data_IF_983254939509
#
_entry.id   IF_983254939509
#
_cell.length_a   1.000
_cell.length_b   1.000
_cell.length_c   1.000
_cell.angle_alpha   90.00
_cell.angle_beta   90.00
_cell.angle_gamma   90.00
#
_symmetry.space_group_name_H-M   'P 1'
#
loop_
_entity.id
_entity.type
_entity.pdbx_description
1 polymer ?
#
# COMPACT_ATOMS: atom_id res chain seq x y z
N UNK A 1 7.05 20.70 3.94
CA UNK A 1 7.52 20.71 2.60
C UNK A 1 7.03 19.45 2.05
N UNK A 2 5.54 20.28 1.06
CA UNK A 2 4.78 18.60 0.57
C UNK A 2 5.04 18.20 -0.50
N UNK A 3 5.51 16.80 -0.67
CA UNK A 3 5.73 16.36 -1.96
C UNK A 3 4.68 16.43 -2.96
N UNK A 4 4.92 16.73 -4.79
CA UNK A 4 4.36 16.48 -5.57
C UNK A 4 4.16 15.60 -6.53
N UNK A 5 3.28 15.16 -7.19
CA UNK A 5 3.11 13.87 -7.95
C UNK A 5 2.48 13.99 -9.56
N UNK A 6 3.38 13.98 -10.45
CA UNK A 6 2.43 14.13 -11.38
C UNK A 6 2.13 13.02 -12.37
N UNK A 7 1.42 12.74 -12.56
CA UNK A 7 0.12 11.75 -12.94
C UNK A 7 0.56 11.98 -14.78
N UNK A 8 1.03 10.65 -15.39
CA UNK A 8 1.71 10.71 -16.71
C UNK A 8 0.26 10.61 -18.24
N UNK A 9 -1.04 10.05 -17.22
CA UNK A 9 -1.82 9.76 -17.90
C UNK A 9 -3.12 11.01 -17.85
N UNK A 10 -3.54 11.70 -16.57
CA UNK A 10 -4.58 12.75 -16.99
C UNK A 10 -3.47 14.13 -16.98
N UNK A 11 -2.19 14.05 -16.32
CA UNK A 11 -1.34 15.33 -16.43
C UNK A 11 -1.98 16.28 -14.95
N UNK A 12 -2.83 15.80 -13.95
CA UNK A 12 -3.17 16.22 -12.64
C UNK A 12 -1.72 15.99 -12.25
N UNK A 13 -1.28 17.41 -11.15
CA UNK A 13 -0.24 17.38 -10.32
C UNK A 13 -1.11 17.15 -8.95
N UNK A 14 -0.87 16.34 -8.20
CA UNK A 14 -1.00 16.14 -7.05
C UNK A 14 -0.33 16.34 -5.83
N UNK A 15 -0.35 17.09 -4.80
CA UNK A 15 0.25 17.75 -3.59
C UNK A 15 -0.15 16.67 -2.77
N UNK A 16 0.82 16.06 -2.10
CA UNK A 16 0.56 15.34 -0.59
C UNK A 16 1.29 15.40 0.27
N UNK A 17 0.96 15.00 1.63
CA UNK A 17 1.21 15.55 2.80
C UNK A 17 2.17 14.67 3.56
N UNK A 18 2.73 14.35 2.50
CA UNK A 18 4.25 14.06 3.14
C UNK A 18 5.43 14.75 2.39
N UNK A 19 6.51 14.67 2.78
CA UNK A 19 7.66 15.45 2.05
C UNK A 19 8.47 14.63 1.19
N UNK A 20 8.81 13.24 1.81
CA UNK A 20 9.20 12.44 0.55
C UNK A 20 8.96 11.00 0.97
N UNK A 21 9.68 9.75 -0.13
CA UNK A 21 8.47 8.56 -0.24
C UNK A 21 9.44 8.04 1.74
N UNK A 22 7.90 6.94 2.20
CA UNK A 22 8.53 6.30 3.52
C UNK A 22 9.19 5.10 2.80
N UNK A 23 10.10 4.75 3.66
CA UNK A 23 10.62 3.56 3.77
C UNK A 23 10.41 2.43 5.03
N UNK A 24 9.94 1.22 4.47
CA UNK A 24 9.41 0.63 5.40
C UNK A 24 10.50 -0.79 4.88
N UNK A 25 11.26 -1.36 4.24
CA UNK A 25 12.18 -2.42 4.08
C UNK A 25 13.08 -2.80 5.55
N UNK A 26 13.40 -1.84 6.27
CA UNK A 26 13.66 -1.96 7.86
C UNK A 26 13.15 -1.51 9.23
N UNK A 27 12.02 -0.79 8.84
CA UNK A 27 10.77 -1.03 9.56
C UNK A 27 9.95 -2.18 10.24
N UNK A 28 8.94 -1.80 11.06
CA UNK A 28 8.09 -2.75 11.24
C UNK A 28 6.47 -2.14 10.77
N UNK A 29 6.97 -1.63 9.17
CA UNK A 29 5.77 -1.75 8.63
C UNK A 29 5.31 -2.46 7.26
N UNK A 30 4.54 -3.07 6.65
CA UNK A 30 3.55 -3.01 5.88
C UNK A 30 2.58 -2.33 5.25
N UNK A 31 2.75 -2.00 3.56
CA UNK A 31 1.69 -1.69 3.06
C UNK A 31 0.99 -2.56 1.55
N UNK A 32 -0.05 -1.79 0.80
CA UNK A 32 0.02 -2.73 -0.28
C UNK A 32 -1.14 -1.34 -0.58
N UNK A 33 -0.79 -1.04 -2.42
CA UNK A 33 -2.21 -0.62 -2.55
C UNK A 33 -3.18 -1.39 -3.00
N UNK A 34 -4.37 -0.72 -3.50
CA UNK A 34 -5.06 -1.09 -3.72
C UNK A 34 -5.44 -1.00 -5.48
N UNK A 35 -5.91 -2.30 -6.22
CA UNK A 35 -5.73 -2.59 -7.47
C UNK A 35 -6.27 -1.99 -8.55
N UNK A 36 -7.38 -0.74 -7.85
CA UNK A 36 -8.13 -0.21 -8.63
C UNK A 36 -8.96 1.33 -8.23
N UNK A 37 -8.08 1.86 -7.14
CA UNK A 37 -8.28 3.40 -6.66
C UNK A 37 -7.42 3.71 -6.04
N UNK A 38 -6.88 5.24 -5.64
CA UNK A 38 -5.70 5.42 -4.78
C UNK A 38 -5.27 5.19 -3.26
N UNK A 39 -6.02 4.36 -2.98
CA UNK A 39 -6.32 4.05 -1.35
C UNK A 39 -5.32 2.93 -0.91
N UNK A 40 -4.69 3.29 -0.22
CA UNK A 40 -3.49 2.64 0.46
C UNK A 40 -3.76 1.63 2.01
N UNK A 41 -3.22 0.78 1.86
CA UNK A 41 -3.44 0.18 3.46
C UNK A 41 -2.66 -0.38 3.97
N UNK A 42 -1.86 0.25 5.26
CA UNK A 42 -1.00 -0.17 6.23
C UNK A 42 -1.66 -0.66 7.24
N UNK A 43 -0.36 -1.68 7.60
CA UNK A 43 -0.57 -2.58 8.91
C UNK A 43 1.08 -3.07 9.66
N UNK A 44 1.30 -3.08 10.91
CA UNK A 44 2.32 -3.05 11.59
C UNK A 44 2.48 -4.47 11.27
N UNK A 45 3.92 -5.11 11.24
CA UNK A 45 4.52 -6.32 11.18
C UNK A 45 4.54 -7.13 12.03
N UNK A 46 4.17 -6.48 13.83
CA UNK A 46 3.99 -7.44 14.43
C UNK A 46 2.20 -7.34 14.58
N UNK A 47 1.27 -7.31 13.77
CA UNK A 47 0.19 -7.18 14.13
C UNK A 47 -0.91 -8.86 13.98
N UNK A 48 -0.84 -9.02 15.22
CA UNK A 48 -1.46 -10.44 15.07
C UNK A 48 -2.01 -11.10 14.13
N UNK A 49 -2.97 -10.48 13.27
CA UNK A 49 -3.93 -11.22 12.21
C UNK A 49 -2.73 -11.35 11.36
N UNK A 50 -2.01 -10.36 10.45
CA UNK A 50 -0.65 -10.50 9.64
C UNK A 50 0.44 -11.51 10.45
N UNK A 51 0.53 -12.09 11.47
CA UNK A 51 1.77 -12.57 12.36
C UNK A 51 1.10 -13.96 12.09
N UNK A 52 0.02 -14.32 12.22
CA UNK A 52 -0.78 -15.65 12.58
C UNK A 52 -1.00 -16.62 10.41
N UNK A 53 -0.65 -15.22 9.69
CA UNK A 53 -0.62 -15.87 8.70
C UNK A 53 0.69 -16.15 8.17
N UNK A 54 2.12 -15.54 8.15
CA UNK A 54 3.35 -15.10 7.93
C UNK A 54 4.48 -15.82 8.89
N UNK A 55 4.09 -16.22 10.54
CA UNK A 55 4.70 -17.15 11.26
C UNK A 55 5.85 -15.98 11.22
N UNK A 56 5.31 -14.57 11.76
CA UNK A 56 5.89 -14.13 12.22
C UNK A 56 7.29 -12.66 11.26
N UNK A 57 7.32 -13.83 9.81
CA UNK A 57 8.43 -12.82 8.57
C UNK A 57 7.81 -11.36 8.67
N UNK A 58 9.09 -10.87 7.68
CA UNK A 58 8.71 -9.62 7.86
C UNK A 58 7.40 -9.61 6.54
N UNK A 59 7.05 -8.43 6.21
CA UNK A 59 6.57 -8.11 4.53
C UNK A 59 7.45 -8.42 3.52
N UNK A 60 7.89 -7.86 3.65
CA UNK A 60 9.43 -7.79 2.48
C UNK A 60 10.11 -8.77 2.29
N UNK A 61 10.05 -10.14 3.30
CA UNK A 61 10.61 -11.19 2.91
C UNK A 61 9.77 -12.43 2.69
N UNK A 62 8.74 -12.24 2.34
CA UNK A 62 7.84 -13.22 1.70
C UNK A 62 8.01 -14.00 0.57
N UNK A 63 7.47 -14.94 0.53
CA UNK A 63 7.61 -15.38 -1.03
C UNK A 63 6.04 -15.39 -1.60
N UNK A 64 6.30 -15.77 -2.79
CA UNK A 64 4.89 -15.56 -3.51
C UNK A 64 3.72 -16.31 -3.28
N UNK A 65 3.83 -17.52 -2.11
CA UNK A 65 2.53 -17.99 -1.73
C UNK A 65 2.07 -17.46 -0.49
N UNK A 66 2.89 -16.79 0.57
CA UNK A 66 2.80 -15.98 1.59
C UNK A 66 2.18 -14.58 1.55
N UNK A 67 2.91 -14.18 -0.15
CA UNK A 67 2.48 -12.85 -0.54
C UNK A 67 0.75 -13.51 -1.05
N UNK A 68 0.03 -14.20 -1.39
CA UNK A 68 -1.14 -14.40 -1.75
C UNK A 68 -2.06 -14.72 -0.62
N UNK A 69 -1.32 -15.05 0.77
CA UNK A 69 -1.94 -15.39 1.94
C UNK A 69 -2.41 -14.52 2.61
N UNK A 70 -1.21 -13.14 2.43
CA UNK A 70 -1.63 -12.04 3.04
C UNK A 70 -3.04 -11.14 2.38
N UNK A 71 -2.56 -10.81 1.28
CA UNK A 71 -3.68 -10.66 0.15
C UNK A 71 -5.07 -11.20 0.39
N UNK A 72 -5.34 -12.30 0.57
CA UNK A 72 -6.69 -13.31 1.23
C UNK A 72 -7.35 -13.04 2.34
N UNK A 73 -5.97 -12.79 3.28
CA UNK A 73 -6.24 -12.35 4.47
C UNK A 73 -6.91 -11.03 4.93
N UNK A 74 -6.71 -10.02 3.63
CA UNK A 74 -7.56 -8.83 3.75
C UNK A 74 -8.76 -8.44 3.13
N UNK A 75 -9.21 -7.78 3.86
CA UNK A 75 -10.95 -7.15 3.30
C UNK A 75 -10.50 -6.38 2.48
N UNK A 76 -11.83 -6.18 0.98
CA UNK A 76 -11.79 -5.58 -0.06
C UNK A 76 -11.15 -4.17 0.17
N UNK A 77 -10.66 -3.57 -0.47
CA UNK A 77 -11.09 -1.88 -0.60
C UNK A 77 -12.09 -1.64 -0.53
N UNK A 78 -12.40 -0.74 0.17
CA UNK A 78 -13.80 0.55 0.14
C UNK A 78 -14.17 0.69 -0.98
N UNK A 79 -13.94 0.37 -2.31
CA UNK A 79 -14.42 1.05 -3.66
C UNK A 79 -14.37 -0.50 -3.94
N UNK A 80 -14.15 -1.37 -3.62
CA UNK A 80 -14.62 -2.51 -4.62
C UNK A 80 -13.01 -3.42 -4.34
N UNK A 81 -12.15 -2.74 -4.84
CA UNK A 81 -10.80 -3.63 -4.73
C UNK A 81 -10.18 -4.40 -4.44
N UNK A 82 -9.34 -4.83 -4.77
CA UNK A 82 -8.22 -5.66 -3.88
C UNK A 82 -6.71 -4.80 -3.36
N UNK A 83 -6.13 -4.99 -2.25
CA UNK A 83 -5.38 -5.03 -1.70
C UNK A 83 -3.83 -6.40 -2.75
N UNK A 84 -2.84 -5.29 -3.12
CA UNK A 84 -1.85 -6.30 -3.78
C UNK A 84 -0.39 -6.04 -3.78
N UNK A 85 0.14 -7.02 -3.58
CA UNK A 85 1.61 -6.78 -3.43
C UNK A 85 2.08 -5.95 -4.62
N UNK A 86 2.05 -6.43 -5.90
CA UNK A 86 2.10 -5.88 -7.11
C UNK A 86 1.37 -4.44 -7.52
N UNK A 87 0.51 -3.68 -6.70
CA UNK A 87 -0.30 -3.04 -7.14
C UNK A 87 0.30 -1.96 -7.48
N UNK A 88 0.50 -0.79 -7.96
CA UNK A 88 1.10 0.28 -8.21
C UNK A 88 0.29 1.50 -7.40
N UNK A 89 0.59 2.35 -6.85
CA UNK A 89 0.23 3.42 -6.65
C UNK A 89 -0.38 4.37 -7.44
N UNK A 90 -2.38 4.74 -7.70
CA UNK A 90 -3.28 5.08 -8.58
C UNK A 90 -3.13 6.88 -8.64
N UNK A 91 -3.34 7.62 -9.44
CA UNK A 91 -3.29 8.81 -9.28
C UNK A 91 -4.89 9.04 -8.77
N UNK A 92 -4.93 10.14 -7.62
CA UNK A 92 -6.66 10.54 -7.35
C UNK A 92 -7.42 10.72 -8.10
N UNK A 93 -6.76 11.47 -9.08
CA UNK A 93 -8.21 12.18 -10.41
C UNK A 93 -8.72 10.86 -10.81
N UNK A 94 -7.78 10.61 -11.78
CA UNK A 94 -7.78 9.45 -12.91
C UNK A 94 -8.00 7.73 -12.51
N UNK A 95 -7.33 7.61 -11.41
CA UNK A 95 -7.33 6.45 -10.71
C UNK A 95 -6.48 5.22 -11.96
N UNK A 96 -5.41 6.04 -12.83
CA UNK A 96 -4.26 5.23 -13.44
C UNK A 96 -2.82 5.53 -12.74
N UNK A 97 -2.51 3.87 -12.81
CA UNK A 97 -1.49 3.74 -12.09
C UNK A 97 -0.16 4.32 -12.14
N UNK A 98 0.65 4.46 -11.23
CA UNK A 98 1.90 5.70 -11.49
C UNK A 98 3.10 5.24 -11.52
N UNK A 99 3.51 4.00 -12.60
CA UNK A 99 4.35 2.97 -12.22
C UNK A 99 6.24 3.43 -12.18
N UNK A 100 6.21 4.95 -12.32
CA UNK A 100 7.46 5.35 -12.17
C UNK A 100 7.44 6.53 -10.79
N UNK A 101 6.18 6.47 -9.86
CA UNK A 101 6.62 6.80 -8.71
C UNK A 101 7.74 6.60 -7.60
N UNK A 102 7.69 5.46 -7.79
CA UNK A 102 8.52 4.23 -6.36
C UNK A 102 9.46 4.15 -7.09
N UNK A 103 10.75 4.39 -5.96
CA UNK A 103 12.24 3.81 -6.00
C UNK A 103 12.48 2.33 -6.50
N UNK A 104 11.38 1.90 -5.09
CA UNK A 104 11.73 0.20 -5.05
C UNK A 104 10.66 -0.22 -4.78
N UNK A 105 10.14 -1.56 -4.10
CA UNK A 105 9.23 -1.96 -3.28
C UNK A 105 9.12 -1.98 -2.21
N UNK A 106 9.83 -1.46 -1.28
CA UNK A 106 10.04 -1.27 0.49
C UNK A 106 9.49 0.43 0.57
N UNK A 107 9.28 1.23 -0.44
CA UNK A 107 8.98 2.66 -0.47
C UNK A 107 7.35 2.87 -0.87
N UNK A 108 7.31 4.04 -0.09
CA UNK A 108 5.55 4.24 -0.29
C UNK A 108 5.34 5.54 -0.37
N UNK A 109 4.07 6.04 -0.46
CA UNK A 109 3.34 7.30 -0.61
C UNK A 109 2.03 7.16 -0.32
N UNK A 110 1.30 7.93 0.25
CA UNK A 110 -0.10 8.20 0.48
C UNK A 110 -1.00 8.92 -0.09
N UNK A 111 -1.40 8.39 -1.35
CA UNK A 111 -1.81 9.04 -2.67
C UNK A 111 -3.37 9.63 -2.01
N UNK A 112 -4.12 8.28 -1.35
CA UNK A 112 -5.13 8.41 -1.43
C UNK A 112 -5.47 8.28 -0.14
N UNK A 113 -6.32 7.63 0.41
CA UNK A 113 -7.10 7.17 1.98
C UNK A 113 -6.21 6.06 2.68
N UNK A 114 -5.88 6.58 3.50
CA UNK A 114 -5.19 4.92 4.19
C UNK A 114 -6.01 4.74 5.18
N UNK A 115 -5.99 3.21 4.91
CA UNK A 115 -6.37 2.29 5.83
C UNK A 115 -5.79 1.73 6.61
N UNK A 116 -5.80 1.73 7.64
CA UNK A 116 -5.18 1.43 9.18
C UNK A 116 -5.22 0.21 9.56
N UNK A 117 -4.77 -1.04 9.26
CA UNK A 117 -5.14 -2.09 9.65
C UNK A 117 -4.78 -2.62 10.77
N UNK A 118 -3.73 -1.65 11.86
CA UNK A 118 -4.12 -2.15 13.41
C UNK A 118 -5.03 -1.59 13.74
N UNK A 119 -5.66 -0.56 13.39
CA UNK A 119 -6.92 0.40 14.21
C UNK A 119 -8.08 -0.05 13.19
N UNK A 120 -8.18 -0.42 12.17
CA UNK A 120 -9.61 -0.74 11.11
C UNK A 120 -9.81 -2.38 11.20
N UNK A 121 -11.08 -2.41 11.06
CA UNK A 121 -11.67 -4.21 10.84
C UNK A 121 -11.38 -4.50 9.26
N UNK A 122 -9.82 -4.34 9.24
CA UNK A 122 -9.15 -4.70 7.91
C UNK A 122 -8.88 -5.84 7.35
N UNK A 123 -8.87 -6.84 8.28
CA UNK A 123 -8.47 -8.46 8.12
C UNK A 123 -9.64 -9.47 8.35
N UNK A 124 -9.79 -10.40 7.33
CA UNK A 124 -10.98 -11.15 7.63
C UNK A 124 -11.30 -11.92 8.52
#
# INVERSE_FOLDING_TARGET
>A
MNMKINCPACGQITTIAQEYQYHAGFGNQGFLYCDSCPTIIEFGSYNSKYTSIVNGKHTWSLDSEEMQCVEAGLKPCPCGGHFRFNALPRCPACNEPLPNLLQDKFHFVEVGRVVDADKEDAWT
#
